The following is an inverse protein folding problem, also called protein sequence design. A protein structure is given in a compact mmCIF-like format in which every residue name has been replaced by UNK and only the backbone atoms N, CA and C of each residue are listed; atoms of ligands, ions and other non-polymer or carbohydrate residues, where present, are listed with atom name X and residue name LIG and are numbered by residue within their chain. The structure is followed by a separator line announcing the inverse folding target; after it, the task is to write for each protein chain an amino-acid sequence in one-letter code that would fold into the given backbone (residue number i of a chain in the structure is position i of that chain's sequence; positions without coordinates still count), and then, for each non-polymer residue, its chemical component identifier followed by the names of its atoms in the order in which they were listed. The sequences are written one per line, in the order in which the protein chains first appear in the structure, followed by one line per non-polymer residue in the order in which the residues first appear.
data_IF_116704984628
#
_entry.id   IF_116704984628
#
_cell.length_a   1.000
_cell.length_b   1.000
_cell.length_c   1.000
_cell.angle_alpha   90.00
_cell.angle_beta   90.00
_cell.angle_gamma   90.00
#
_symmetry.space_group_name_H-M   'P 1'
#
loop_
_entity.id
_entity.type
_entity.pdbx_description
1 polymer ?
#
# COMPACT_ATOMS: atom_id res chain seq x y z
N UNK A 1 3.16 34.75 -33.24
CA UNK A 1 1.66 34.18 -33.24
C UNK A 1 1.24 32.90 -33.37
N UNK A 2 1.58 32.20 -34.18
CA UNK A 2 1.82 30.62 -34.73
C UNK A 2 1.88 29.96 -33.09
N UNK A 3 2.60 29.98 -32.56
CA UNK A 3 3.00 29.49 -31.25
C UNK A 3 2.08 29.51 -30.33
N UNK A 4 1.37 30.23 -29.84
CA UNK A 4 0.45 30.63 -28.89
C UNK A 4 -0.66 29.94 -29.67
N UNK A 5 -1.21 29.92 -30.67
CA UNK A 5 -2.48 29.71 -31.27
C UNK A 5 -2.60 27.76 -31.17
N UNK A 6 -1.49 27.32 -31.59
CA UNK A 6 -0.87 25.40 -31.48
C UNK A 6 -0.78 25.17 -29.43
N UNK A 7 -0.80 26.00 -28.55
CA UNK A 7 -1.04 25.87 -27.43
C UNK A 7 -2.30 25.92 -27.16
N UNK A 8 -2.96 26.97 -27.16
CA UNK A 8 -4.58 27.05 -27.12
C UNK A 8 -5.07 25.73 -27.41
N UNK A 9 -4.96 25.10 -29.37
CA UNK A 9 -5.55 24.28 -29.74
C UNK A 9 -5.23 22.83 -29.22
N UNK A 10 -4.29 22.69 -28.63
CA UNK A 10 -3.76 21.74 -27.54
C UNK A 10 -4.64 21.66 -26.56
N UNK A 11 -4.41 22.41 -25.38
CA UNK A 11 -5.50 22.44 -24.20
C UNK A 11 -6.67 22.10 -24.96
N UNK A 12 -7.41 22.86 -25.69
CA UNK A 12 -9.09 22.53 -25.99
C UNK A 12 -9.40 20.97 -26.25
N UNK A 13 -8.04 20.07 -27.13
CA UNK A 13 -8.44 18.85 -28.08
C UNK A 13 -8.09 17.82 -26.42
N UNK A 14 -7.13 18.34 -25.39
CA UNK A 14 -7.22 17.45 -24.24
C UNK A 14 -8.51 17.62 -23.22
N UNK A 15 -8.91 19.03 -23.43
CA UNK A 15 -10.40 19.22 -22.31
C UNK A 15 -11.56 18.35 -23.11
N UNK A 16 -11.76 18.33 -24.55
CA UNK A 16 -13.17 18.10 -25.02
C UNK A 16 -12.53 16.29 -24.77
N UNK A 17 -11.23 15.69 -25.03
CA UNK A 17 -10.89 14.40 -24.89
C UNK A 17 -11.36 13.94 -23.22
N UNK A 18 -11.01 14.65 -22.21
CA UNK A 18 -11.34 14.47 -21.22
C UNK A 18 -12.99 14.04 -21.13
N UNK A 19 -13.53 15.12 -21.35
CA UNK A 19 -15.27 15.81 -21.61
C UNK A 19 -15.91 14.86 -22.22
N UNK A 20 -15.62 13.93 -23.63
CA UNK A 20 -15.56 13.14 -24.01
C UNK A 20 -15.76 11.64 -23.20
N UNK A 21 -14.74 11.39 -23.02
CA UNK A 21 -14.14 10.23 -21.65
C UNK A 21 -14.92 10.13 -20.91
N UNK A 22 -15.57 11.17 -19.87
CA UNK A 22 -16.36 11.04 -19.21
C UNK A 22 -18.08 11.05 -19.55
N UNK A 23 -18.47 11.57 -21.13
CA UNK A 23 -19.42 11.44 -21.44
C UNK A 23 -19.51 9.99 -21.77
N UNK A 24 -18.76 9.22 -22.55
CA UNK A 24 -18.79 7.92 -22.86
C UNK A 24 -19.01 6.66 -21.82
N UNK A 25 -19.20 7.32 -20.66
CA UNK A 25 -18.97 6.55 -19.32
C UNK A 25 -17.85 6.04 -18.92
N UNK A 26 -16.84 6.50 -19.31
CA UNK A 26 -15.06 6.90 -18.47
C UNK A 26 -15.21 7.06 -17.15
N UNK A 27 -16.34 7.70 -16.06
CA UNK A 27 -16.46 7.92 -15.36
C UNK A 27 -16.90 6.46 -14.37
N UNK A 28 -17.82 5.85 -15.24
CA UNK A 28 -18.04 4.32 -15.33
C UNK A 28 -17.23 3.65 -15.44
N UNK A 29 -16.29 3.54 -15.96
CA UNK A 29 -15.21 2.49 -16.15
C UNK A 29 -13.98 3.14 -15.08
N UNK A 30 -13.69 4.17 -14.99
CA UNK A 30 -12.87 4.78 -13.67
C UNK A 30 -13.55 4.70 -12.23
N UNK A 31 -14.97 4.74 -11.84
CA UNK A 31 -15.71 3.93 -10.92
C UNK A 31 -15.43 2.46 -10.73
N UNK A 32 -15.72 1.56 -12.12
CA UNK A 32 -15.66 0.30 -11.99
C UNK A 32 -14.09 -0.53 -11.84
N UNK A 33 -13.44 -0.05 -11.98
CA UNK A 33 -11.78 -0.40 -11.94
C UNK A 33 -11.12 0.48 -11.09
N UNK A 34 -11.80 1.16 -10.18
CA UNK A 34 -11.31 1.95 -8.85
C UNK A 34 -12.47 1.32 -7.87
N UNK A 35 -13.28 1.00 -8.30
CA UNK A 35 -14.56 0.34 -7.24
C UNK A 35 -13.51 -0.41 -6.06
N UNK A 36 -13.47 0.11 -4.60
CA UNK A 36 -13.65 -0.20 -3.75
C UNK A 36 -14.82 -1.04 -3.81
N UNK A 37 -15.00 -2.11 -4.04
CA UNK A 37 -16.31 -2.92 -3.39
C UNK A 37 -16.78 -3.40 -2.48
N UNK A 38 -17.88 -2.70 -1.51
CA UNK A 38 -18.19 -2.40 -0.46
C UNK A 38 -18.46 -4.03 -0.43
N UNK A 39 -19.22 -5.03 -1.02
CA UNK A 39 -19.17 -5.87 -0.77
C UNK A 39 -17.60 -7.13 0.23
N UNK A 40 -17.94 -7.44 1.24
CA UNK A 40 -17.14 -8.18 1.65
C UNK A 40 -16.47 -9.38 1.58
N UNK A 41 -17.36 -10.17 0.04
CA UNK A 41 -17.08 -10.98 -0.29
C UNK A 41 -16.42 -11.12 -1.40
N UNK A 42 -16.55 -9.83 -2.06
CA UNK A 42 -15.51 -9.54 -3.10
C UNK A 42 -14.17 -8.96 -2.76
N UNK A 43 -14.06 -8.31 -1.76
CA UNK A 43 -12.75 -8.03 -0.61
C UNK A 43 -12.13 -9.51 -0.85
N UNK A 44 -12.53 -10.71 -0.12
CA UNK A 44 -11.70 -11.60 0.73
C UNK A 44 -11.20 -12.20 -1.46
N UNK A 45 -11.96 -12.55 -2.10
CA UNK A 45 -11.78 -13.12 -3.44
C UNK A 45 -10.49 -12.26 -3.87
N UNK A 46 -11.02 -10.88 -3.70
CA UNK A 46 -9.32 -9.77 -4.45
C UNK A 46 -7.95 -10.48 -3.45
N UNK A 47 -8.07 -10.57 -2.28
CA UNK A 47 -7.28 -10.65 -1.16
C UNK A 47 -6.94 -12.27 -1.44
N UNK A 48 -7.34 -13.00 -1.87
CA UNK A 48 -7.27 -14.37 -2.29
C UNK A 48 -5.80 -14.69 -3.21
N UNK A 49 -6.82 -13.93 -3.78
CA UNK A 49 -5.13 -13.57 -5.13
C UNK A 49 -4.06 -13.27 -5.04
N UNK A 50 -3.78 -12.55 -3.70
CA UNK A 50 -2.68 -11.65 -3.51
C UNK A 50 -2.20 -13.14 -2.41
N UNK A 51 -2.12 -13.37 -1.66
CA UNK A 51 -2.21 -14.69 -0.47
C UNK A 51 -3.42 -14.99 0.03
N UNK A 52 -3.67 -16.05 0.56
CA UNK A 52 -4.36 -16.91 1.86
C UNK A 52 -4.46 -16.09 3.40
N UNK A 53 -5.96 -15.27 3.23
CA UNK A 53 -5.98 -14.14 4.72
C UNK A 53 -7.14 -14.98 4.66
N UNK A 54 -7.61 -16.80 4.68
CA UNK A 54 -8.60 -17.46 5.26
C UNK A 54 -8.37 -17.56 6.41
N UNK A 55 -7.29 -17.39 7.37
CA UNK A 55 -6.71 -17.72 9.08
C UNK A 55 -6.94 -16.68 9.42
N UNK A 56 -7.45 -14.92 8.61
CA UNK A 56 -7.86 -14.24 9.49
C UNK A 56 -8.84 -14.29 10.85
N UNK A 57 -8.72 -14.50 11.61
CA UNK A 57 -9.63 -15.33 12.81
C UNK A 57 -10.62 -14.43 13.16
N UNK A 58 -10.97 -13.10 12.82
CA UNK A 58 -12.18 -12.36 13.45
C UNK A 58 -11.12 -10.87 14.25
N UNK A 59 -10.15 -11.10 14.21
CA UNK A 59 -9.30 -10.02 15.09
C UNK A 59 -8.77 -8.69 13.86
N UNK A 60 -8.70 -9.45 12.40
CA UNK A 60 -8.77 -9.02 11.36
C UNK A 60 -9.59 -8.64 10.72
N UNK A 61 -10.04 -7.16 10.01
CA UNK A 61 -11.06 -7.31 8.67
C UNK A 61 -10.90 -6.75 7.80
N UNK A 62 -10.75 -6.99 6.72
CA UNK A 62 -10.31 -6.78 5.08
C UNK A 62 -11.00 -5.90 5.22
N UNK A 63 -10.31 -4.83 4.93
CA UNK A 63 -11.39 -2.89 4.96
C UNK A 63 -11.31 -3.12 3.11
N UNK A 64 -9.87 -3.30 2.39
CA UNK A 64 -9.86 -3.47 1.19
C UNK A 64 -8.79 -4.12 0.20
N UNK A 65 -9.22 -5.00 -0.85
CA UNK A 65 -8.14 -5.35 -1.47
C UNK A 65 -8.08 -5.06 -2.82
N UNK A 66 -7.15 -5.09 -3.78
CA UNK A 66 -6.71 -4.77 -5.16
C UNK A 66 -5.85 -4.28 -5.88
N UNK A 67 -5.69 -3.75 -7.18
CA UNK A 67 -4.87 -3.50 -7.53
C UNK A 67 -4.41 -2.33 -8.18
N UNK A 68 -3.50 -1.76 -7.99
CA UNK A 68 -3.20 -0.65 -8.46
C UNK A 68 -2.38 -0.47 -9.70
N UNK A 69 -2.47 0.42 -10.85
CA UNK A 69 -1.98 0.01 -11.93
C UNK A 69 -0.56 0.14 -11.72
N UNK A 70 0.71 -0.15 -12.17
CA UNK A 70 2.24 0.06 -12.16
C UNK A 70 2.56 -0.31 -10.49
N UNK A 71 2.00 -0.04 -9.47
CA UNK A 71 2.30 -0.15 -8.25
C UNK A 71 2.55 -1.89 -7.98
N UNK A 72 1.53 -2.43 -7.47
CA UNK A 72 1.39 -4.01 -7.32
C UNK A 72 -0.29 -4.01 -7.06
N UNK A 73 -0.04 -5.41 -6.15
CA UNK A 73 -1.37 -5.90 -5.87
C UNK A 73 -1.62 -5.81 -4.40
N UNK A 74 -2.51 -5.30 -3.48
CA UNK A 74 -2.47 -5.18 -2.49
C UNK A 74 -4.05 -5.44 -1.12
N UNK A 75 -3.86 -5.82 -0.17
CA UNK A 75 -4.57 -5.96 1.07
C UNK A 75 -4.28 -4.65 1.96
N UNK A 76 -5.36 -4.59 2.23
CA UNK A 76 -5.68 -3.38 3.48
C UNK A 76 -6.39 -4.08 4.30
N UNK A 77 -5.58 -4.19 5.52
CA UNK A 77 -6.45 -4.57 6.83
C UNK A 77 -6.62 -3.89 8.57
N UNK A 78 -7.42 -4.06 8.80
CA UNK A 78 -7.64 -3.49 10.24
C UNK A 78 -7.85 -4.50 11.37
N UNK A 79 -6.82 -4.30 12.47
CA UNK A 79 -7.01 -4.84 13.52
C UNK A 79 -8.27 -4.28 14.33
N UNK A 80 -9.27 -5.34 14.85
CA UNK A 80 -10.51 -4.55 15.25
C UNK A 80 -10.11 -4.12 16.77
N UNK A 81 -9.91 -4.66 17.56
CA UNK A 81 -9.52 -4.12 18.65
C UNK A 81 -8.63 -3.07 19.03
N UNK A 82 -7.48 -2.33 18.24
CA UNK A 82 -6.72 -1.73 18.35
C UNK A 82 -6.06 -0.42 17.46
N UNK A 83 -7.58 -0.69 16.13
CA UNK A 83 -7.49 0.43 15.01
C UNK A 83 -6.01 0.39 14.31
N UNK A 84 -5.55 -0.46 14.81
CA UNK A 84 -4.01 -0.98 13.87
C UNK A 84 -4.21 -0.86 12.28
N UNK A 85 -3.86 -0.65 11.48
CA UNK A 85 -3.83 -0.42 10.36
C UNK A 85 -2.44 -1.68 9.20
N UNK A 86 -2.61 -2.52 8.45
CA UNK A 86 -1.52 -3.24 8.05
C UNK A 86 -2.41 -3.48 6.18
N UNK A 87 -1.28 -3.04 5.43
CA UNK A 87 -1.31 -2.90 3.82
C UNK A 87 -0.39 -3.98 3.42
N UNK A 88 -0.51 -4.77 3.58
CA UNK A 88 0.32 -5.95 2.20
C UNK A 88 -0.21 -5.80 0.70
N UNK A 89 1.54 -5.43 0.35
CA UNK A 89 1.73 -4.69 -0.85
C UNK A 89 2.25 -6.16 -1.62
N UNK A 90 2.27 -6.75 -2.74
CA UNK A 90 2.80 -7.08 -3.37
C UNK A 90 3.18 -6.18 -4.82
N UNK A 91 4.76 -6.15 -5.13
CA UNK A 91 5.07 -5.14 -6.12
C UNK A 91 5.63 -6.10 -7.28
N UNK A 92 4.72 -4.95 -8.51
CA UNK A 92 4.42 -5.59 -9.72
C UNK A 92 6.36 -5.47 -10.15
N UNK A 93 6.91 -4.59 -9.91
CA UNK A 93 8.85 -4.15 -10.44
C UNK A 93 9.58 -4.83 -9.04
N UNK A 94 10.30 -5.62 -9.53
CA UNK A 94 11.18 -6.76 -8.23
C UNK A 94 12.05 -5.15 -8.08
N UNK A 95 12.66 -4.44 -8.50
CA UNK A 95 13.65 -3.66 -8.40
C UNK A 95 12.84 -2.07 -7.05
N UNK A 96 11.35 -2.22 -7.02
CA UNK A 96 11.25 -1.01 -6.14
C UNK A 96 11.60 -0.57 -4.89
N UNK A 97 11.58 -1.81 -3.82
CA UNK A 97 12.07 -2.16 -2.66
C UNK A 97 12.45 -3.73 -2.31
N UNK A 98 13.45 -3.95 -1.86
CA UNK A 98 13.60 -5.32 -1.86
C UNK A 98 13.99 -5.56 -0.54
N UNK A 99 14.17 -6.53 0.38
CA UNK A 99 14.86 -7.43 1.49
C UNK A 99 15.95 -7.13 1.75
N UNK A 100 16.78 -6.73 0.71
CA UNK A 100 18.19 -6.59 0.94
C UNK A 100 18.63 -5.16 0.99
N UNK A 101 17.42 -4.47 0.96
CA UNK A 101 17.68 -2.55 0.49
C UNK A 101 17.46 -2.19 2.21
N UNK A 102 16.77 -2.83 2.76
CA UNK A 102 16.60 -2.76 4.16
C UNK A 102 18.04 -2.73 5.07
N UNK A 103 19.03 -3.68 4.64
CA UNK A 103 20.19 -4.11 5.26
C UNK A 103 21.27 -3.14 4.79
N UNK A 104 20.77 -2.22 3.41
CA UNK A 104 22.03 -1.48 3.18
C UNK A 104 22.07 -0.37 3.32
N UNK A 105 23.30 0.32 3.24
CA UNK A 105 23.65 1.73 3.97
C UNK A 105 22.91 2.67 2.96
N UNK A 106 22.38 2.48 2.13
CA UNK A 106 21.67 3.32 1.17
C UNK A 106 19.98 2.98 1.60
N UNK A 107 19.71 2.25 2.86
CA UNK A 107 18.45 1.49 3.52
C UNK A 107 17.48 2.81 3.20
N UNK A 108 17.87 4.12 4.20
CA UNK A 108 17.14 5.35 4.85
C UNK A 108 16.55 5.71 3.25
N UNK A 109 17.51 6.06 2.44
CA UNK A 109 17.38 6.92 1.01
C UNK A 109 15.98 6.24 0.56
N UNK A 110 16.59 4.91 -0.41
CA UNK A 110 15.56 4.13 -0.98
C UNK A 110 14.09 3.83 0.09
N UNK A 111 14.12 3.74 1.10
CA UNK A 111 12.35 3.63 1.85
C UNK A 111 11.95 5.31 1.64
N UNK A 112 13.01 6.31 2.08
CA UNK A 112 12.32 7.44 1.96
C UNK A 112 11.57 7.73 0.32
N UNK A 113 12.73 7.22 -0.42
CA UNK A 113 12.05 7.49 -2.00
C UNK A 113 10.74 6.37 -2.46
N UNK A 114 10.35 5.35 -1.68
CA UNK A 114 9.13 4.40 -1.88
C UNK A 114 8.24 5.20 -0.92
N UNK A 115 8.27 5.37 0.27
CA UNK A 115 7.50 6.25 0.85
C UNK A 115 6.62 7.42 0.15
N UNK A 116 7.66 8.12 -0.42
CA UNK A 116 7.31 9.91 -1.13
C UNK A 116 6.80 9.36 -2.32
N UNK A 117 6.82 8.35 -3.24
CA UNK A 117 6.22 7.79 -4.90
C UNK A 117 4.52 6.80 -3.63
N UNK A 118 4.88 6.73 -2.52
CA UNK A 118 3.74 5.87 -1.81
C UNK A 118 2.22 6.67 -2.08
N UNK A 119 1.57 5.93 -2.87
CA UNK A 119 -0.04 6.42 -3.41
C UNK A 119 -0.79 5.52 -3.77
N UNK A 120 -1.35 4.74 -2.54
CA UNK A 120 -2.20 3.85 -2.39
C UNK A 120 -3.04 4.56 -1.54
N UNK A 121 -4.17 3.64 -1.48
CA UNK A 121 -5.56 4.45 -0.48
C UNK A 121 -5.70 5.24 -0.34
N UNK A 122 -5.41 7.24 -1.07
CA UNK A 122 -4.74 8.29 -0.94
C UNK A 122 -4.12 8.60 0.55
N UNK A 123 -3.10 7.20 0.58
CA UNK A 123 -2.60 7.60 2.20
C UNK A 123 -1.06 8.17 1.27
N UNK A 124 -0.91 9.60 1.90
CA UNK A 124 0.47 10.14 1.98
C UNK A 124 1.29 10.55 2.95
N UNK A 125 2.05 9.90 2.91
CA UNK A 125 3.05 10.51 4.36
C UNK A 125 3.91 11.61 4.37
N UNK A 126 4.02 12.46 4.96
CA UNK A 126 4.61 13.76 5.24
C UNK A 126 5.28 13.37 6.94
N UNK A 127 6.18 14.58 6.93
CA UNK A 127 7.00 14.35 7.85
C UNK A 127 7.98 12.91 8.36
N UNK A 128 8.12 12.31 7.07
CA UNK A 128 8.70 10.71 7.82
C UNK A 128 9.74 10.71 7.99
N UNK A 129 10.14 10.02 9.17
CA UNK A 129 11.46 9.90 9.82
C UNK A 129 11.60 8.44 10.51
N UNK A 130 12.86 7.60 10.15
CA UNK A 130 13.00 6.45 10.67
C UNK A 130 13.45 6.58 11.70
N UNK A 131 12.05 5.87 12.97
CA UNK A 131 13.23 5.77 14.42
C UNK A 131 13.95 4.83 15.04
N UNK A 132 14.03 3.44 14.12
CA UNK A 132 14.88 2.73 14.04
C UNK A 132 14.71 1.27 13.24
N UNK A 133 15.78 0.70 13.63
CA UNK A 133 15.61 -0.89 12.67
C UNK A 133 15.25 -2.04 13.59
N UNK A 134 14.88 -2.92 12.88
CA UNK A 134 14.19 -4.57 13.22
C UNK A 134 14.22 -5.61 12.38
N UNK A 135 13.93 -6.63 12.76
CA UNK A 135 13.12 -7.84 12.42
C UNK A 135 12.33 -8.38 13.30
N UNK A 136 11.15 -9.10 12.24
CA UNK A 136 10.14 -10.00 12.39
C UNK A 136 10.62 -11.65 11.98
N UNK A 137 10.09 -12.26 12.33
CA UNK A 137 10.20 -14.00 11.80
C UNK A 137 8.46 -13.77 11.37
N UNK A 138 8.01 -14.27 10.07
CA UNK A 138 6.77 -14.80 9.83
C UNK A 138 7.01 -14.69 8.10
N UNK A 139 5.77 -15.25 7.64
CA UNK A 139 5.84 -16.08 5.98
C UNK A 139 7.27 -16.90 5.98
N UNK A 140 7.42 -17.86 7.42
CA UNK A 140 8.52 -18.63 7.33
C UNK A 140 10.08 -17.75 6.51
N UNK A 141 9.99 -16.54 7.11
CA UNK A 141 11.38 -15.99 7.00
C UNK A 141 11.79 -15.05 7.70
N UNK A 142 13.07 -14.23 8.00
CA UNK A 142 12.99 -12.86 8.36
C UNK A 142 12.72 -11.80 8.05
N UNK A 143 11.58 -11.14 8.37
CA UNK A 143 11.71 -10.26 7.38
C UNK A 143 12.61 -8.53 8.19
N UNK A 144 13.35 -7.85 7.34
CA UNK A 144 13.78 -7.06 8.02
C UNK A 144 12.86 -5.88 8.13
N UNK A 145 12.71 -4.78 8.98
CA UNK A 145 12.19 -3.91 9.03
C UNK A 145 12.85 -2.13 9.30
N UNK A 146 12.14 -1.07 9.33
CA UNK A 146 12.46 0.03 9.91
C UNK A 146 10.92 0.43 10.62
N UNK A 147 11.40 1.42 11.82
CA UNK A 147 10.16 2.02 12.18
C UNK A 147 10.26 3.45 11.87
N UNK A 148 8.87 3.73 11.55
CA UNK A 148 8.88 5.22 11.51
C UNK A 148 7.58 6.30 12.53
N UNK A 149 8.02 7.29 12.13
CA UNK A 149 6.68 7.75 12.55
C UNK A 149 6.47 9.25 11.67
N UNK A 150 5.36 9.82 11.11
CA UNK A 150 4.81 10.24 10.39
C UNK A 150 3.75 11.10 9.94
N UNK A 151 3.24 11.88 9.54
CA UNK A 151 2.12 12.37 9.48
C UNK A 151 1.29 12.04 8.35
N UNK A 152 0.06 11.66 7.97
CA UNK A 152 -0.43 11.22 7.17
C UNK A 152 -1.87 12.10 6.63
N UNK A 153 -1.82 12.80 5.65
CA UNK A 153 -2.07 14.02 4.57
C UNK A 153 -3.45 13.35 4.66
N UNK A 154 -4.79 13.83 4.70
CA UNK A 154 -5.92 13.59 5.08
C UNK A 154 -6.63 12.65 6.39
N UNK A 155 -5.86 12.74 7.07
CA UNK A 155 -6.20 12.15 8.52
C UNK A 155 -5.72 13.12 9.33
N UNK A 156 -6.38 13.66 10.06
CA UNK A 156 -6.31 14.60 10.96
C UNK A 156 -5.10 14.22 11.86
N UNK A 157 -4.58 13.59 12.28
CA UNK A 157 -3.62 13.25 12.99
C UNK A 157 -2.28 12.81 12.88
N UNK A 158 -1.67 13.37 13.69
CA UNK A 158 0.28 13.84 13.56
C UNK A 158 0.70 12.76 14.62
N UNK A 159 2.37 12.19 14.26
CA UNK A 159 2.82 11.14 15.06
C UNK A 159 2.44 9.96 14.65
N UNK A 160 1.83 9.52 13.82
CA UNK A 160 1.62 7.92 13.68
C UNK A 160 2.70 6.97 13.53
N UNK A 161 2.82 6.27 14.32
CA UNK A 161 3.75 5.17 14.05
C UNK A 161 3.64 3.99 13.76
N UNK A 162 4.62 3.33 13.03
CA UNK A 162 4.70 2.10 12.56
C UNK A 162 5.98 1.11 12.19
N UNK A 163 5.70 0.47 11.27
CA UNK A 163 6.83 -0.28 10.55
C UNK A 163 6.62 -0.05 9.02
N UNK A 164 7.75 -0.35 7.98
CA UNK A 164 8.01 -0.39 6.57
C UNK A 164 8.66 -1.92 7.00
N UNK A 165 8.74 -3.08 6.75
CA UNK A 165 9.39 -3.94 5.91
C UNK A 165 9.36 -4.85 4.57
N UNK A 166 9.94 -5.20 3.71
CA UNK A 166 9.86 -6.57 2.92
C UNK A 166 10.46 -7.87 3.04
N UNK A 167 9.65 -8.84 2.62
CA UNK A 167 9.56 -10.06 2.44
C UNK A 167 9.54 -10.38 0.66
N UNK A 168 10.28 -11.50 0.97
CA UNK A 168 10.33 -12.08 -0.28
C UNK A 168 9.44 -13.17 -0.71
N UNK A 169 8.72 -13.76 -1.48
CA UNK A 169 7.66 -14.12 -2.22
C UNK A 169 8.31 -15.29 -3.38
N UNK A 170 7.57 -16.45 -2.62
CA UNK A 170 8.16 -17.97 -4.30
C UNK A 170 8.48 -17.85 -5.65
N UNK A 171 7.28 -16.90 -6.04
CA UNK A 171 8.22 -16.42 -7.29
C UNK A 171 8.81 -15.25 -7.76
N UNK A 172 9.83 -15.22 -6.77
CA UNK A 172 10.78 -13.95 -6.95
C UNK A 172 10.05 -12.11 -6.68
N UNK A 173 8.97 -12.46 -6.29
CA UNK A 173 8.47 -11.14 -6.15
C UNK A 173 8.69 -10.67 -4.85
N UNK A 174 8.85 -9.23 -4.46
CA UNK A 174 8.63 -8.57 -3.36
C UNK A 174 7.53 -8.27 -3.02
N UNK A 175 7.05 -8.39 -1.65
CA UNK A 175 6.13 -7.67 -0.65
C UNK A 175 6.72 -6.77 -0.07
N UNK A 176 5.87 -5.47 -0.09
CA UNK A 176 6.23 -4.52 1.30
C UNK A 176 5.08 -4.73 2.00
N UNK A 177 5.48 -4.74 3.40
CA UNK A 177 4.51 -4.87 4.96
C UNK A 177 4.52 -3.52 4.98
N UNK A 178 3.72 -2.81 5.26
CA UNK A 178 3.59 -1.28 6.09
C UNK A 178 2.34 -1.43 7.07
N UNK A 179 2.41 -1.06 8.59
CA UNK A 179 1.64 -1.56 9.51
C UNK A 179 1.94 -0.49 10.41
N UNK A 180 1.42 0.19 10.93
CA UNK A 180 0.67 1.46 11.56
C UNK A 180 -0.05 1.86 12.28
N UNK A 181 -0.39 2.49 13.28
CA UNK A 181 -1.92 2.57 14.28
C UNK A 181 -1.70 4.66 13.89
N UNK A 182 -3.08 5.13 13.98
CA UNK A 182 -3.04 6.57 13.64
C UNK A 182 -3.81 6.74 14.70
N UNK A 183 -4.18 6.06 16.27
CA UNK A 183 -5.18 6.73 17.07
C UNK A 183 -4.11 6.43 18.73
N UNK A 184 -3.04 5.65 18.10
CA UNK A 184 -2.62 4.85 19.97
C UNK A 184 -1.17 4.40 19.52
N UNK A 185 -0.72 3.76 20.78
CA UNK A 185 1.03 3.37 20.32
C UNK A 185 0.76 1.71 19.04
N UNK A 186 1.62 1.91 18.31
CA UNK A 186 2.10 0.70 17.26
C UNK A 186 2.38 -0.38 18.02
N UNK A 187 2.16 -1.30 17.71
CA UNK A 187 1.96 -3.16 18.30
C UNK A 187 2.94 -3.86 17.15
N UNK A 188 4.06 -3.77 17.35
CA UNK A 188 4.76 -4.90 16.68
C UNK A 188 4.11 -6.20 17.06
N UNK A 189 3.67 -6.59 17.88
CA UNK A 189 3.27 -7.88 17.93
C UNK A 189 1.48 -8.26 17.52
N UNK A 190 0.56 -6.95 16.95
CA UNK A 190 -0.11 -7.14 16.26
C UNK A 190 0.00 -7.38 15.08
N UNK A 191 1.07 -6.64 14.04
CA UNK A 191 1.65 -6.92 12.87
C UNK A 191 2.60 -8.67 12.76
N UNK A 192 2.90 -9.04 14.64
CA UNK A 192 3.71 -10.65 13.68
C UNK A 192 2.41 -11.54 13.89
N UNK A 193 1.11 -11.10 14.59
CA UNK A 193 0.21 -11.88 14.65
C UNK A 193 -0.61 -12.09 13.25
N UNK A 194 -0.87 -10.61 12.41
CA UNK A 194 -1.40 -10.67 11.59
C UNK A 194 -0.67 -11.47 9.63
N UNK A 195 0.76 -11.18 10.27
CA UNK A 195 1.72 -12.31 9.38
C UNK A 195 1.97 -13.63 9.51
N UNK A 196 1.24 -13.89 10.53
CA UNK A 196 1.66 -15.06 11.07
C UNK A 196 0.21 -16.23 10.57
N UNK A 197 -0.69 -15.45 9.99
CA UNK A 197 -2.25 -15.81 9.75
C UNK A 197 -2.14 -15.95 8.49
N UNK A 198 -1.74 -14.68 7.54
CA UNK A 198 -0.96 -14.79 6.10
C UNK A 198 -0.21 -16.29 5.75
N UNK A 199 -0.77 -16.52 4.44
CA UNK A 199 -0.36 -18.08 3.85
C UNK A 199 0.20 -17.07 2.62
N UNK A 200 1.21 -17.58 2.07
CA UNK A 200 1.84 -16.91 0.76
C UNK A 200 1.41 -18.15 0.18
N UNK A 201 0.45 -18.18 -1.02
CA UNK A 201 -0.22 -19.46 -1.94
C UNK A 201 1.51 -19.96 -2.89
N UNK A 202 1.36 -21.09 -2.65
CA UNK A 202 2.03 -21.77 -3.20
C UNK A 202 2.49 -21.97 -5.04
#
# INVERSE_FOLDING_TARGET
MFGFLKKIIKIIIIILAIIGFVSIGGWTFIKNHIHFNNNQESKIEKAEKIADFSKLNGEFEIISAGSVPFTGDYVYTKHTASDQKSIFLVLKKQESLTKADFSSEKANTKIKDFVNNFKILNFKFENFKITGKGSLNALNQTIPFVKFEADIVNLPISGTQGIIGAAELKNKKNAVIISFNTHGKYSQIITSVFLSEVQINK
#
